data_IF_517977594144
#
_entry.id   IF_517977594144
#
_cell.length_a   1.000
_cell.length_b   1.000
_cell.length_c   1.000
_cell.angle_alpha   90.00
_cell.angle_beta   90.00
_cell.angle_gamma   90.00
#
_symmetry.space_group_name_H-M   'P 1'
#
loop_
_entity.id
_entity.type
_entity.pdbx_description
1 polymer ?
#
# COMPACT_ATOMS: atom_id res chain seq x y z
N UNK A 1 32.88 19.76 30.97
CA UNK A 1 31.99 20.07 29.90
C UNK A 1 30.93 19.25 29.48
N UNK A 2 29.78 18.57 29.40
CA UNK A 2 28.52 17.43 28.83
C UNK A 2 28.55 18.34 27.45
N UNK A 3 28.76 17.50 26.51
CA UNK A 3 28.72 17.53 24.90
C UNK A 3 26.67 17.23 25.05
N UNK A 4 26.12 17.81 24.96
CA UNK A 4 24.69 17.17 24.30
C UNK A 4 25.01 17.11 22.48
N UNK A 5 24.41 16.41 21.90
CA UNK A 5 24.66 15.94 21.19
C UNK A 5 23.01 15.92 20.70
N UNK A 6 22.89 16.69 20.21
CA UNK A 6 21.28 17.04 19.34
C UNK A 6 21.35 16.42 17.66
N UNK A 7 20.99 15.07 18.15
CA UNK A 7 20.90 14.19 17.10
C UNK A 7 19.42 14.81 16.58
N UNK A 8 19.57 15.71 15.12
CA UNK A 8 18.59 15.91 14.11
C UNK A 8 18.04 14.82 13.29
N UNK A 9 17.21 13.86 13.89
CA UNK A 9 16.76 12.67 12.87
C UNK A 9 16.02 13.77 11.58
N UNK A 10 16.74 13.49 10.73
CA UNK A 10 15.57 13.79 9.70
C UNK A 10 14.26 12.45 9.92
N UNK A 11 13.19 13.36 9.56
CA UNK A 11 11.91 12.51 9.90
C UNK A 11 11.64 12.45 8.12
N UNK A 12 12.87 11.17 7.69
CA UNK A 12 12.42 10.46 6.21
C UNK A 12 11.30 9.29 6.79
N UNK A 13 10.37 9.46 6.05
CA UNK A 13 9.29 8.14 5.94
C UNK A 13 10.71 6.45 5.76
N UNK A 14 9.98 5.52 7.03
CA UNK A 14 11.14 4.17 6.86
C UNK A 14 10.49 3.75 5.38
N UNK A 15 11.66 3.21 4.68
CA UNK A 15 11.16 2.47 3.67
C UNK A 15 11.27 0.96 4.15
N UNK A 16 10.17 0.01 3.76
CA UNK A 16 9.76 -1.44 3.42
C UNK A 16 9.59 -2.10 2.63
N UNK A 17 10.52 -3.17 1.82
CA UNK A 17 10.67 -3.89 0.86
C UNK A 17 10.33 -5.15 0.93
N UNK A 18 9.07 -5.83 0.28
CA UNK A 18 9.03 -7.31 0.60
C UNK A 18 9.93 -8.13 -0.04
N UNK A 19 10.47 -8.77 1.24
CA UNK A 19 11.06 -9.74 0.21
C UNK A 19 10.86 -11.35 0.56
N UNK A 20 9.41 -11.57 0.59
CA UNK A 20 9.46 -12.95 0.29
C UNK A 20 7.69 -12.50 -0.12
N UNK A 21 6.83 -13.62 -0.58
CA UNK A 21 5.58 -13.67 -0.58
C UNK A 21 5.00 -13.99 0.80
N UNK A 22 3.99 -13.48 1.21
CA UNK A 22 3.68 -13.68 2.84
C UNK A 22 2.57 -12.43 3.00
N UNK A 23 2.14 -12.57 4.47
CA UNK A 23 1.19 -11.56 5.29
C UNK A 23 1.79 -10.45 5.67
N UNK A 24 1.04 -9.37 5.00
CA UNK A 24 1.47 -8.10 5.26
C UNK A 24 1.86 -7.57 6.81
N UNK A 25 1.22 -8.52 7.64
CA UNK A 25 1.51 -8.50 9.11
C UNK A 25 2.74 -9.05 9.61
N UNK A 26 3.60 -10.14 8.73
CA UNK A 26 4.31 -11.23 9.05
C UNK A 26 5.79 -10.38 9.42
N UNK A 27 6.98 -10.00 9.82
CA UNK A 27 7.64 -9.78 9.83
C UNK A 27 9.18 -10.49 8.38
N UNK A 28 8.41 -11.49 8.15
CA UNK A 28 9.34 -12.32 7.69
C UNK A 28 9.10 -11.74 5.65
N UNK A 29 8.12 -11.17 5.66
CA UNK A 29 7.45 -11.12 4.70
C UNK A 29 8.41 -9.48 4.05
N UNK A 30 8.96 -8.95 5.05
CA UNK A 30 9.61 -7.50 5.09
C UNK A 30 10.70 -7.26 5.55
N UNK A 31 11.59 -8.68 5.77
CA UNK A 31 12.52 -8.90 5.97
C UNK A 31 13.38 -8.51 7.33
N UNK A 32 11.89 -8.52 8.62
CA UNK A 32 12.01 -7.88 9.63
C UNK A 32 11.33 -7.09 10.53
N UNK A 33 10.70 -5.51 10.06
CA UNK A 33 9.85 -4.83 10.41
C UNK A 33 8.53 -4.58 9.28
N UNK A 34 7.32 -5.10 10.29
CA UNK A 34 6.20 -4.78 9.62
C UNK A 34 6.30 -3.32 8.82
N UNK A 35 5.82 -2.95 8.10
CA UNK A 35 5.18 -0.89 7.81
C UNK A 35 3.82 -1.07 8.27
N UNK A 36 4.42 0.33 9.20
CA UNK A 36 3.56 0.64 9.36
C UNK A 36 2.67 2.06 8.90
N UNK A 37 1.84 2.47 9.36
CA UNK A 37 1.23 3.76 8.53
C UNK A 37 2.58 4.94 8.59
N UNK A 38 2.77 5.60 7.77
CA UNK A 38 3.82 6.58 7.11
C UNK A 38 5.10 6.04 6.99
N UNK A 39 5.17 4.84 6.31
CA UNK A 39 6.03 4.15 5.56
C UNK A 39 5.97 4.45 4.10
N UNK A 40 7.25 3.94 3.41
CA UNK A 40 7.28 3.99 2.45
C UNK A 40 7.39 2.13 1.79
N UNK A 41 6.40 1.86 1.69
CA UNK A 41 6.03 0.46 1.15
C UNK A 41 6.06 0.09 -0.17
N UNK A 42 7.47 -0.70 -0.80
CA UNK A 42 7.62 -1.11 -1.52
C UNK A 42 7.51 -2.84 -2.04
N UNK A 43 6.51 -3.05 -2.78
CA UNK A 43 5.66 -4.49 -2.75
C UNK A 43 6.32 -5.23 -4.30
N UNK A 44 7.29 -5.72 -4.11
CA UNK A 44 8.12 -6.53 -4.96
C UNK A 44 7.36 -8.08 -5.18
N UNK A 45 6.59 -8.65 -4.26
CA UNK A 45 6.37 -10.09 -3.75
C UNK A 45 4.88 -10.24 -4.14
N UNK A 46 4.11 -10.94 -4.10
CA UNK A 46 2.92 -11.69 -3.42
C UNK A 46 2.72 -11.16 -1.95
N UNK A 47 1.92 -10.08 -1.42
CA UNK A 47 1.83 -9.94 -0.33
C UNK A 47 0.19 -10.00 -0.01
N UNK A 48 -0.19 -10.68 0.73
CA UNK A 48 -1.62 -11.11 1.26
C UNK A 48 -1.97 -9.85 2.44
N UNK A 49 -3.09 -9.18 2.51
CA UNK A 49 -3.75 -8.69 3.47
C UNK A 49 -4.58 -9.66 4.55
N UNK A 50 -4.44 -10.00 5.78
CA UNK A 50 -5.54 -10.91 6.28
C UNK A 50 -5.93 -9.80 7.58
N UNK A 51 -5.81 -8.60 7.26
CA UNK A 51 -6.70 -7.98 8.04
C UNK A 51 -6.86 -6.04 7.26
N UNK A 52 -7.78 -5.29 7.30
CA UNK A 52 -7.99 -4.34 6.73
C UNK A 52 -6.69 -3.24 7.05
N UNK A 53 -6.53 -2.30 5.75
CA UNK A 53 -5.77 -1.41 6.38
C UNK A 53 -5.67 0.19 6.11
N UNK A 54 -5.20 1.23 6.70
CA UNK A 54 -5.32 2.31 6.16
C UNK A 54 -4.34 3.35 6.87
N UNK A 55 -4.16 4.14 6.17
CA UNK A 55 -2.77 5.25 5.83
C UNK A 55 -3.26 6.45 5.81
N UNK A 56 -2.76 7.46 6.53
CA UNK A 56 -2.35 9.36 5.99
C UNK A 56 -1.32 9.61 5.79
N UNK A 57 -0.21 8.50 5.92
CA UNK A 57 1.07 9.71 5.05
C UNK A 57 1.78 8.57 4.74
N UNK A 58 2.97 8.45 3.83
CA UNK A 58 4.01 7.68 3.33
C UNK A 58 3.34 7.32 2.20
N UNK A 59 3.64 5.96 1.61
CA UNK A 59 3.26 5.29 -0.05
C UNK A 59 3.27 4.66 0.74
N UNK A 60 2.50 3.50 -0.73
CA UNK A 60 2.44 2.13 -1.14
C UNK A 60 2.71 1.99 -2.62
N UNK A 61 3.99 0.88 -2.99
CA UNK A 61 3.80 1.33 -4.14
C UNK A 61 4.28 -0.73 -4.67
N UNK A 62 3.43 -0.50 -5.48
CA UNK A 62 3.39 -2.21 -6.16
C UNK A 62 3.85 -2.21 -7.50
N UNK A 63 4.70 -2.57 -7.33
CA UNK A 63 6.12 -2.72 -8.43
C UNK A 63 5.44 -4.15 -9.84
N UNK A 64 5.75 -3.91 -10.74
CA UNK A 64 5.12 -4.80 -11.90
C UNK A 64 5.17 -6.37 -11.82
N UNK A 65 6.31 -6.60 -10.81
CA UNK A 65 5.93 -8.24 -10.23
C UNK A 65 5.36 -8.21 -9.47
N UNK A 66 5.05 -7.46 -8.43
CA UNK A 66 4.19 -7.80 -6.84
C UNK A 66 2.96 -7.67 -6.72
N UNK A 67 2.41 -8.27 -6.31
CA UNK A 67 0.54 -8.11 -5.88
C UNK A 67 0.22 -8.36 -4.48
N UNK A 68 -0.80 -7.27 -4.79
CA UNK A 68 -1.33 -6.91 -3.07
C UNK A 68 -2.59 -7.65 -3.11
N UNK A 69 -2.87 -8.57 -2.49
CA UNK A 69 -4.38 -9.46 -2.68
C UNK A 69 -5.08 -9.93 -0.95
N UNK A 70 -6.08 -9.62 -0.94
CA UNK A 70 -7.02 -10.22 0.37
C UNK A 70 -6.65 -11.81 0.49
N UNK A 71 -7.04 -12.25 1.54
CA UNK A 71 -6.90 -13.70 2.02
C UNK A 71 -8.30 -14.41 2.03
N UNK A 72 -9.03 -12.92 2.51
CA UNK A 72 -10.50 -13.53 2.45
C UNK A 72 -11.43 -12.38 2.15
N UNK A 73 -12.95 -12.42 1.51
CA UNK A 73 -13.70 -10.71 1.37
C UNK A 73 -14.45 -10.88 2.42
N UNK A 74 -14.55 -9.79 2.60
CA UNK A 74 -13.73 -8.49 1.98
C UNK A 74 -12.67 -8.29 3.19
N UNK A 75 -11.71 -7.65 1.92
CA UNK A 75 -11.09 -6.82 2.90
C UNK A 75 -10.58 -5.24 2.10
N UNK A 76 -10.20 -4.05 2.86
CA UNK A 76 -10.35 -3.09 2.55
C UNK A 76 -8.75 -2.43 2.79
N UNK A 77 -8.68 -1.51 2.03
CA UNK A 77 -7.68 -0.03 1.80
C UNK A 77 -7.94 0.82 1.93
N UNK A 78 -7.77 1.85 2.70
CA UNK A 78 -8.20 3.04 3.09
C UNK A 78 -6.69 4.02 2.54
N UNK A 79 -6.70 4.96 1.81
CA UNK A 79 -6.15 5.83 1.70
C UNK A 79 -6.61 7.29 2.11
N UNK A 80 -5.64 8.35 2.98
CA UNK A 80 -6.17 9.28 3.05
C UNK A 80 -5.01 10.52 3.89
N UNK A 81 -4.35 10.33 2.45
CA UNK A 81 -2.63 11.10 2.29
C UNK A 81 -1.94 10.09 1.84
N UNK A 82 -0.70 10.75 1.49
CA UNK A 82 0.33 10.04 1.40
C UNK A 82 0.23 9.59 -0.59
N UNK A 83 0.69 8.88 -0.89
CA UNK A 83 0.77 8.12 -2.61
C UNK A 83 0.41 6.47 -2.53
N UNK A 84 -0.40 6.22 -3.67
CA UNK A 84 -0.40 4.93 -3.84
C UNK A 84 -0.16 5.02 -5.63
N UNK A 85 0.88 4.01 -5.33
CA UNK A 85 1.02 3.83 -7.17
C UNK A 85 1.21 2.07 -7.64
N UNK A 86 0.07 1.53 -8.25
CA UNK A 86 0.37 0.20 -8.89
C UNK A 86 0.30 -0.43 -10.27
N UNK A 87 1.53 -0.70 -10.60
CA UNK A 87 2.17 -1.14 -11.65
C UNK A 87 2.14 -2.68 -11.81
N UNK A 88 1.54 -3.52 -10.59
CA UNK A 88 1.36 -4.81 -10.32
C UNK A 88 -0.19 -5.31 -10.74
N UNK A 89 -0.53 -6.17 -9.93
CA UNK A 89 -1.71 -6.44 -9.30
C UNK A 89 -2.53 -6.37 -7.92
N UNK A 90 -3.47 -5.83 -7.62
CA UNK A 90 -4.50 -5.17 -6.47
C UNK A 90 -5.60 -6.43 -6.70
N UNK A 91 -5.86 -6.83 -5.50
CA UNK A 91 -7.10 -7.45 -5.86
C UNK A 91 -7.67 -7.67 -4.13
N UNK A 92 -8.45 -6.78 -4.01
CA UNK A 92 -9.20 -6.10 -2.64
C UNK A 92 -10.65 -6.21 -2.54
N UNK A 93 -11.70 -6.43 -2.10
CA UNK A 93 -12.84 -6.28 -2.30
C UNK A 93 -13.76 -4.38 -2.04
N UNK A 94 -12.77 -4.11 -1.23
CA UNK A 94 -12.79 -2.68 -1.21
C UNK A 94 -11.34 -1.43 -1.18
N UNK A 95 -11.85 -0.46 -2.14
CA UNK A 95 -10.62 0.94 -2.06
C UNK A 95 -11.10 1.79 -1.60
N UNK A 96 -10.54 2.77 -1.23
CA UNK A 96 -11.17 4.10 -0.67
C UNK A 96 -10.00 4.81 -0.30
N UNK A 97 -9.96 6.24 -1.73
CA UNK A 97 -9.21 6.98 -1.57
C UNK A 97 -9.87 8.90 -1.57
N UNK A 98 -9.29 8.95 -0.72
CA UNK A 98 -10.16 10.43 0.55
C UNK A 98 -8.84 11.68 -0.34
N UNK A 99 -7.99 11.54 0.04
CA UNK A 99 -6.87 12.88 -0.12
C UNK A 99 -5.08 12.09 -0.71
N UNK A 100 -4.81 12.33 -1.36
CA UNK A 100 -3.28 12.15 -1.51
C UNK A 100 -3.18 11.98 -3.29
N UNK A 101 -2.17 11.14 -3.48
CA UNK A 101 -2.35 10.67 -5.17
C UNK A 101 -2.11 9.32 -5.00
N UNK A 102 -3.17 9.04 -6.51
CA UNK A 102 -2.86 7.40 -7.13
C UNK A 102 -2.94 7.46 -7.98
N UNK A 103 -1.96 6.62 -8.77
CA UNK A 103 -1.68 6.03 -10.20
C UNK A 103 -2.11 4.36 -10.48
N UNK A 104 -2.04 4.24 -11.53
CA UNK A 104 -2.88 2.97 -11.90
C UNK A 104 -2.37 2.69 -12.85
N UNK A 105 -1.30 1.63 -13.82
CA UNK A 105 -0.51 1.18 -14.28
C UNK A 105 -0.48 -0.21 -14.73
N UNK A 106 -1.17 -1.06 -13.66
CA UNK A 106 -1.24 -2.31 -13.71
C UNK A 106 -2.79 -2.81 -13.76
N UNK A 107 -3.16 -3.89 -12.97
CA UNK A 107 -4.42 -4.09 -12.78
C UNK A 107 -5.05 -4.30 -11.14
N UNK A 108 -5.70 -2.75 -11.24
CA UNK A 108 -6.77 -2.78 -9.90
C UNK A 108 -8.15 -3.89 -9.98
N UNK A 109 -8.51 -4.46 -9.25
CA UNK A 109 -9.55 -5.60 -9.23
C UNK A 109 -10.05 -5.78 -8.27
N UNK A 110 -11.08 -4.02 -7.87
CA UNK A 110 -12.22 -4.37 -6.91
C UNK A 110 -13.29 -4.99 -7.10
N UNK A 111 -13.80 -5.70 -5.81
CA UNK A 111 -15.07 -6.29 -5.86
C UNK A 111 -15.91 -5.70 -5.73
N UNK A 112 -15.98 -5.26 -5.00
CA UNK A 112 -17.46 -4.25 -4.30
C UNK A 112 -17.06 -3.00 -4.47
N UNK A 113 -16.28 -2.15 -3.80
CA UNK A 113 -16.27 -1.15 -3.73
C UNK A 113 -14.79 -0.09 -4.12
N UNK A 114 -15.23 0.71 -5.23
CA UNK A 114 -13.97 1.27 -5.54
C UNK A 114 -14.46 2.96 -4.95
N UNK A 115 -14.17 3.81 -3.98
CA UNK A 115 -14.43 5.18 -3.57
C UNK A 115 -12.88 6.04 -3.68
N UNK A 116 -13.36 7.05 -4.54
CA UNK A 116 -12.25 8.26 -5.18
C UNK A 116 -13.16 9.28 -4.71
N UNK A 117 -12.31 10.53 -3.62
CA UNK A 117 -12.52 11.82 -3.66
C UNK A 117 -11.24 12.93 -3.98
N UNK A 118 -10.07 11.95 -4.80
CA UNK A 118 -9.36 12.50 -5.54
C UNK A 118 -8.86 11.82 -6.95
N UNK A 119 -8.30 12.63 -7.45
CA UNK A 119 -8.20 12.13 -9.22
C UNK A 119 -7.38 10.88 -9.22
N UNK A 120 -7.70 9.82 -10.01
CA UNK A 120 -6.56 9.04 -10.63
C UNK A 120 -6.25 8.90 -11.80
N UNK A 121 -4.82 8.57 -11.90
CA UNK A 121 -3.98 8.52 -13.00
C UNK A 121 -3.99 6.89 -13.34
N UNK A 122 -4.90 6.60 -14.42
CA UNK A 122 -5.17 5.27 -14.94
C UNK A 122 -4.74 4.95 -16.18
N UNK A 123 -3.69 4.21 -16.58
CA UNK A 123 -3.00 3.73 -17.56
C UNK A 123 -3.69 2.48 -17.68
N UNK A 124 -3.36 1.56 -16.83
CA UNK A 124 -3.84 0.06 -16.79
C UNK A 124 -5.44 -0.36 -16.80
N UNK A 125 -5.80 -0.94 -16.07
CA UNK A 125 -7.03 -1.82 -15.70
C UNK A 125 -7.71 -1.81 -14.88
N UNK A 126 -9.16 -1.09 -14.78
CA UNK A 126 -9.79 -1.37 -13.32
C UNK A 126 -10.85 -2.30 -13.77
N UNK A 127 -10.96 -3.23 -13.01
CA UNK A 127 -12.22 -4.38 -13.06
C UNK A 127 -13.25 -4.23 -11.68
N UNK A 128 -14.33 -4.01 -11.73
CA UNK A 128 -15.46 -4.46 -10.73
C UNK A 128 -16.33 -5.59 -11.08
N UNK A 129 -17.20 -6.54 -10.49
CA UNK A 129 -17.99 -7.55 -11.14
C UNK A 129 -19.21 -6.71 -10.64
N UNK A 130 -19.73 -5.74 -10.45
CA UNK A 130 -20.81 -5.05 -9.75
C UNK A 130 -20.93 -3.78 -10.28
N UNK A 131 -20.41 -3.31 -11.61
CA UNK A 131 -21.11 -2.33 -12.57
C UNK A 131 -22.49 -2.74 -12.73
#
# INVERSE_FOLDING_TARGET
FSIAVFIVSSIAAQTATSVANGNWFSPTTWGGTVPTPGYNVIINHQVTLTSNYGYSSGSITINSSGSLIQDSSPRALAQNGGSFSNAGTVTLSKMAFFSGTISNSGTLNPVDSFYLAINLNNTGIITSNNL
#
